data_IF_352964639452
#
_entry.id   IF_352964639452
#
_cell.length_a   1.000
_cell.length_b   1.000
_cell.length_c   1.000
_cell.angle_alpha   90.00
_cell.angle_beta   90.00
_cell.angle_gamma   90.00
#
_symmetry.space_group_name_H-M   'P 1'
#
loop_
_entity.id
_entity.type
_entity.pdbx_description
1 polymer ?
#
# COMPACT_ATOMS: atom_id res chain seq x y z
N UNK A 1 -39.34 -14.75 -23.85
CA UNK A 1 -38.53 -14.16 -24.79
C UNK A 1 -37.06 -14.26 -24.57
N UNK A 2 -36.38 -15.64 -25.70
CA UNK A 2 -35.06 -16.23 -25.53
C UNK A 2 -34.20 -15.15 -26.01
N UNK A 3 -32.87 -15.12 -25.72
CA UNK A 3 -31.92 -14.04 -26.08
C UNK A 3 -31.25 -14.65 -27.17
N UNK A 4 -30.93 -13.90 -28.06
CA UNK A 4 -30.07 -14.14 -29.54
C UNK A 4 -29.21 -14.93 -29.31
N UNK A 5 -27.99 -14.41 -27.68
CA UNK A 5 -26.86 -15.90 -28.08
C UNK A 5 -27.27 -17.07 -27.55
N UNK A 6 -28.63 -17.19 -27.36
CA UNK A 6 -29.14 -18.90 -27.85
C UNK A 6 -29.62 -19.43 -28.96
N UNK A 7 -29.67 -18.72 -30.43
CA UNK A 7 -29.98 -18.65 -31.37
C UNK A 7 -28.80 -19.23 -32.01
N UNK A 8 -27.16 -18.44 -31.90
CA UNK A 8 -26.24 -18.83 -32.09
C UNK A 8 -26.17 -20.36 -31.98
N UNK A 9 -26.42 -21.08 -30.50
CA UNK A 9 -25.47 -22.16 -30.06
C UNK A 9 -26.66 -23.04 -30.77
N UNK A 10 -27.68 -22.97 -31.40
CA UNK A 10 -28.61 -23.83 -31.99
C UNK A 10 -28.28 -23.97 -33.13
N UNK A 11 -28.15 -22.81 -34.25
CA UNK A 11 -27.54 -22.67 -35.39
C UNK A 11 -26.19 -24.37 -35.33
N UNK A 12 -25.36 -24.10 -34.83
CA UNK A 12 -24.04 -24.94 -34.53
C UNK A 12 -23.99 -25.83 -33.90
N UNK A 13 -25.55 -26.33 -33.17
CA UNK A 13 -25.33 -27.98 -32.99
C UNK A 13 -26.25 -28.36 -33.43
N UNK A 14 -27.43 -27.41 -34.86
CA UNK A 14 -27.67 -28.25 -36.07
C UNK A 14 -26.87 -28.69 -37.18
N UNK A 15 -25.96 -27.98 -38.00
CA UNK A 15 -24.98 -27.87 -38.53
C UNK A 15 -23.58 -29.25 -38.06
N UNK A 16 -23.68 -29.39 -36.57
CA UNK A 16 -23.00 -30.64 -35.89
C UNK A 16 -23.63 -31.43 -36.01
N UNK A 17 -24.91 -31.62 -35.51
CA UNK A 17 -25.74 -33.06 -35.66
C UNK A 17 -25.73 -33.27 -37.29
N UNK A 18 -26.26 -32.73 -38.12
CA UNK A 18 -26.68 -33.00 -40.03
C UNK A 18 -25.04 -33.47 -40.39
N UNK A 19 -23.79 -32.79 -40.29
CA UNK A 19 -22.65 -33.43 -40.28
C UNK A 19 -22.62 -34.86 -39.59
N UNK A 20 -22.60 -35.20 -38.17
CA UNK A 20 -22.66 -36.07 -37.62
C UNK A 20 -23.47 -37.06 -38.32
N UNK A 21 -24.36 -36.76 -38.69
CA UNK A 21 -25.37 -38.21 -39.55
C UNK A 21 -24.97 -38.72 -40.72
N UNK A 22 -24.58 -37.94 -40.95
CA UNK A 22 -23.57 -37.44 -42.57
C UNK A 22 -22.12 -39.01 -43.11
N UNK A 23 -22.00 -38.79 -41.68
CA UNK A 23 -20.61 -39.90 -41.45
C UNK A 23 -21.02 -41.42 -41.10
N UNK A 24 -22.15 -41.83 -41.22
CA UNK A 24 -22.46 -43.38 -40.52
C UNK A 24 -22.47 -44.42 -41.98
N UNK A 25 -22.90 -44.14 -43.24
CA UNK A 25 -22.89 -44.59 -44.31
C UNK A 25 -21.83 -45.51 -44.76
N UNK A 26 -21.40 -46.19 -45.27
CA UNK A 26 -20.31 -46.71 -46.46
C UNK A 26 -20.58 -46.21 -47.91
N UNK A 27 -19.79 -45.49 -48.44
CA UNK A 27 -19.62 -45.53 -49.74
C UNK A 27 -20.55 -45.20 -51.08
N UNK A 28 -20.47 -43.93 -51.89
CA UNK A 28 -20.55 -44.20 -53.06
C UNK A 28 -21.41 -42.81 -53.58
N UNK A 29 -21.25 -41.60 -53.30
CA UNK A 29 -21.15 -40.15 -54.30
C UNK A 29 -21.69 -39.08 -53.51
N UNK A 30 -20.64 -38.06 -54.35
CA UNK A 30 -20.46 -36.59 -53.00
C UNK A 30 -21.73 -35.99 -53.76
N UNK A 31 -22.90 -35.67 -52.88
CA UNK A 31 -23.84 -35.13 -53.52
C UNK A 31 -23.32 -33.44 -54.13
N UNK A 32 -23.53 -33.10 -55.36
CA UNK A 32 -23.27 -31.31 -55.75
C UNK A 32 -24.65 -30.88 -55.79
N UNK A 33 -23.79 -29.75 -54.61
CA UNK A 33 -24.43 -28.67 -54.28
C UNK A 33 -24.87 -27.39 -55.47
N UNK A 34 -26.34 -27.52 -55.79
CA UNK A 34 -26.13 -26.36 -57.10
C UNK A 34 -27.18 -25.47 -56.27
N UNK A 35 -26.76 -23.96 -55.85
CA UNK A 35 -27.51 -22.56 -55.38
C UNK A 35 -27.98 -22.40 -56.74
N UNK A 36 -29.55 -22.11 -56.37
CA UNK A 36 -30.52 -21.59 -57.50
C UNK A 36 -30.58 -20.04 -56.72
N UNK A 37 -30.37 -18.88 -57.52
CA UNK A 37 -31.20 -17.79 -57.36
C UNK A 37 -32.48 -17.22 -57.83
N UNK A 38 -33.94 -17.60 -57.02
CA UNK A 38 -34.73 -16.75 -57.68
C UNK A 38 -35.18 -15.43 -57.60
N UNK A 39 -35.01 -14.34 -58.49
CA UNK A 39 -35.04 -13.15 -58.73
C UNK A 39 -36.55 -12.74 -58.31
N UNK A 40 -36.94 -12.44 -57.05
CA UNK A 40 -38.75 -11.45 -56.90
C UNK A 40 -37.86 -10.02 -56.34
N UNK A 41 -39.02 -8.97 -56.30
CA UNK A 41 -38.30 -7.54 -56.03
C UNK A 41 -38.52 -7.87 -54.13
N UNK A 42 -37.43 -6.32 -54.62
CA UNK A 42 -36.71 -5.85 -53.26
C UNK A 42 -37.30 -5.57 -52.27
N UNK A 43 -36.30 -6.56 -51.04
CA UNK A 43 -36.67 -6.58 -49.95
C UNK A 43 -35.95 -7.45 -48.71
N UNK A 44 -36.41 -9.25 -49.70
CA UNK A 44 -35.55 -10.15 -48.74
C UNK A 44 -35.11 -11.26 -49.36
N UNK A 45 -34.05 -11.41 -49.94
CA UNK A 45 -33.45 -12.19 -50.60
C UNK A 45 -33.67 -14.02 -49.42
N UNK A 46 -34.24 -15.03 -49.74
CA UNK A 46 -34.74 -16.04 -49.65
C UNK A 46 -33.76 -17.14 -50.71
N UNK A 47 -33.20 -17.55 -49.92
CA UNK A 47 -31.70 -18.53 -49.81
C UNK A 47 -32.28 -20.45 -49.91
N UNK A 48 -32.66 -20.75 -51.07
CA UNK A 48 -33.26 -22.04 -51.00
C UNK A 48 -32.16 -23.56 -51.17
N UNK A 49 -31.36 -23.71 -50.22
CA UNK A 49 -30.98 -25.11 -50.76
C UNK A 49 -31.33 -25.94 -51.05
N UNK A 50 -31.10 -26.67 -52.07
CA UNK A 50 -32.11 -27.76 -52.85
C UNK A 50 -31.00 -28.99 -52.86
N UNK A 51 -31.29 -30.09 -52.22
CA UNK A 51 -30.24 -31.64 -52.69
C UNK A 51 -31.46 -32.10 -53.14
N UNK A 52 -30.70 -32.93 -54.27
CA UNK A 52 -30.86 -33.73 -54.96
C UNK A 52 -30.12 -35.21 -55.19
N UNK A 53 -30.98 -36.12 -54.30
CA UNK A 53 -30.92 -37.27 -54.23
C UNK A 53 -31.30 -38.03 -55.51
N UNK A 54 -30.78 -39.44 -55.55
CA UNK A 54 -31.50 -40.21 -56.06
C UNK A 54 -32.98 -40.82 -56.07
N UNK A 55 -33.42 -40.56 -54.82
CA UNK A 55 -34.52 -40.94 -54.56
C UNK A 55 -35.61 -39.88 -54.16
N UNK A 56 -35.27 -38.52 -54.80
CA UNK A 56 -35.97 -37.34 -54.74
C UNK A 56 -35.61 -36.18 -54.38
N UNK A 57 -36.29 -35.07 -54.42
CA UNK A 57 -35.62 -33.27 -53.95
C UNK A 57 -36.18 -33.23 -52.88
N UNK A 58 -35.36 -32.82 -52.04
CA UNK A 58 -35.50 -31.89 -50.94
C UNK A 58 -35.07 -30.46 -50.56
N UNK A 59 -35.95 -29.61 -50.32
CA UNK A 59 -35.55 -27.81 -50.76
C UNK A 59 -35.87 -27.73 -49.20
N UNK A 60 -35.07 -26.83 -48.50
CA UNK A 60 -34.93 -26.01 -47.50
C UNK A 60 -34.33 -24.54 -47.62
N UNK A 61 -35.89 -23.59 -47.67
CA UNK A 61 -35.71 -22.41 -47.79
C UNK A 61 -35.49 -21.45 -46.72
N UNK A 62 -34.58 -20.44 -46.57
CA UNK A 62 -34.25 -19.73 -45.15
C UNK A 62 -34.05 -18.64 -45.60
N UNK A 63 -34.81 -17.14 -44.60
CA UNK A 63 -34.37 -15.46 -45.10
C UNK A 63 -33.22 -15.39 -44.36
N UNK A 64 -32.19 -15.33 -45.53
CA UNK A 64 -31.18 -14.91 -45.28
C UNK A 64 -30.95 -13.28 -44.66
N UNK A 65 -31.01 -12.60 -43.79
CA UNK A 65 -30.59 -11.27 -43.17
C UNK A 65 -29.63 -10.70 -43.74
N UNK A 66 -29.04 -10.16 -44.71
CA UNK A 66 -27.31 -10.19 -45.47
C UNK A 66 -27.41 -8.62 -43.29
N UNK A 67 -26.23 -9.15 -42.76
CA UNK A 67 -25.73 -8.54 -41.97
C UNK A 67 -24.47 -7.97 -41.85
N UNK A 68 -24.01 -7.17 -41.61
CA UNK A 68 -22.51 -6.47 -41.95
C UNK A 68 -20.95 -7.39 -40.73
N UNK A 69 -20.83 -7.91 -40.83
CA UNK A 69 -19.88 -8.48 -40.38
C UNK A 69 -18.53 -7.66 -40.02
N UNK A 70 -18.48 -6.81 -40.74
CA UNK A 70 -16.99 -6.02 -40.22
C UNK A 70 -17.65 -4.65 -39.25
N UNK A 71 -18.77 -4.61 -39.19
CA UNK A 71 -19.53 -3.06 -38.68
C UNK A 71 -19.43 -4.00 -37.10
N UNK A 72 -19.80 -4.68 -36.73
CA UNK A 72 -19.87 -6.11 -35.74
C UNK A 72 -18.59 -5.83 -34.50
N UNK A 73 -17.20 -7.01 -35.63
CA UNK A 73 -16.18 -6.73 -34.78
C UNK A 73 -15.89 -5.80 -34.15
N UNK A 74 -15.59 -4.71 -34.75
CA UNK A 74 -15.56 -3.49 -34.76
C UNK A 74 -15.90 -2.76 -33.67
N UNK A 75 -17.40 -2.67 -33.33
CA UNK A 75 -18.00 -2.32 -31.75
C UNK A 75 -17.42 -3.07 -31.19
N UNK A 76 -17.33 -4.65 -30.96
CA UNK A 76 -17.04 -5.24 -29.91
C UNK A 76 -15.54 -4.63 -29.53
N UNK A 77 -14.58 -4.83 -30.28
CA UNK A 77 -13.39 -3.91 -29.77
C UNK A 77 -13.18 -2.68 -29.28
N UNK A 78 -14.27 -1.69 -30.05
CA UNK A 78 -14.56 -0.32 -29.03
C UNK A 78 -14.80 -1.09 -28.03
N UNK A 79 -15.97 -1.58 -27.57
CA UNK A 79 -16.88 -2.12 -26.26
C UNK A 79 -15.65 -2.94 -25.28
N UNK A 80 -14.62 -3.70 -25.64
CA UNK A 80 -13.72 -4.25 -24.88
C UNK A 80 -12.62 -2.88 -24.49
N UNK A 81 -11.83 -2.14 -25.21
CA UNK A 81 -11.16 -1.02 -25.16
C UNK A 81 -12.01 -0.05 -24.15
N UNK A 82 -12.87 0.51 -24.08
CA UNK A 82 -13.80 0.85 -23.47
C UNK A 82 -13.80 0.38 -21.93
N UNK A 83 -14.54 -0.93 -21.92
CA UNK A 83 -14.31 -2.14 -20.54
C UNK A 83 -12.66 -1.70 -19.98
N UNK A 84 -11.87 -1.44 -20.79
CA UNK A 84 -10.02 -1.47 -20.09
C UNK A 84 -10.00 -0.16 -19.98
N UNK A 85 -10.36 0.71 -20.51
CA UNK A 85 -10.34 1.95 -19.98
C UNK A 85 -10.79 2.57 -18.89
N UNK A 86 -12.36 1.86 -18.56
CA UNK A 86 -13.03 2.20 -17.22
C UNK A 86 -12.19 1.28 -16.15
N UNK A 87 -12.02 -0.12 -16.30
CA UNK A 87 -11.01 -0.75 -15.49
C UNK A 87 -9.59 -0.11 -14.91
N UNK A 88 -9.02 0.47 -15.81
CA UNK A 88 -7.41 1.37 -15.92
C UNK A 88 -8.20 2.20 -14.87
N UNK A 89 -8.72 3.37 -15.32
CA UNK A 89 -9.53 4.16 -14.64
C UNK A 89 -10.05 4.17 -12.74
N UNK A 90 -10.33 3.19 -12.93
CA UNK A 90 -11.42 2.41 -11.48
C UNK A 90 -10.11 2.56 -10.62
N UNK A 91 -9.17 1.87 -11.56
CA UNK A 91 -7.71 1.32 -10.65
C UNK A 91 -6.83 2.31 -10.21
N UNK A 92 -6.86 3.89 -11.11
CA UNK A 92 -6.41 4.68 -10.56
C UNK A 92 -7.03 5.31 -9.71
N UNK A 93 -8.05 5.32 -9.76
CA UNK A 93 -8.84 6.04 -8.41
C UNK A 93 -8.76 5.06 -7.20
N UNK A 94 -8.80 3.84 -7.00
CA UNK A 94 -8.50 2.78 -6.19
C UNK A 94 -6.82 3.68 -5.06
N UNK A 95 -6.61 3.29 -6.61
CA UNK A 95 -5.17 3.66 -5.74
C UNK A 95 -4.50 5.19 -5.34
N UNK A 96 -5.01 6.06 -5.50
CA UNK A 96 -5.21 7.29 -5.64
C UNK A 96 -5.70 7.56 -3.92
N UNK A 97 -7.00 6.83 -3.53
CA UNK A 97 -7.57 6.59 -2.32
C UNK A 97 -6.65 5.85 -1.35
N UNK A 98 -6.14 4.95 -1.44
CA UNK A 98 -5.50 3.83 -1.15
C UNK A 98 -4.11 5.17 -0.47
N UNK A 99 -3.39 5.69 -1.63
CA UNK A 99 -1.93 6.37 -1.27
C UNK A 99 -2.77 7.68 -0.55
N UNK A 100 -3.69 8.08 -0.35
CA UNK A 100 -4.73 9.32 0.62
C UNK A 100 -4.24 8.54 1.96
N UNK A 101 -5.12 7.87 2.06
CA UNK A 101 -5.17 6.70 3.38
C UNK A 101 -4.02 6.23 3.54
N UNK A 102 -2.83 5.91 3.04
CA UNK A 102 -1.67 5.67 3.86
C UNK A 102 -1.02 6.96 3.92
N UNK A 103 -1.02 8.14 3.53
CA UNK A 103 -0.02 9.50 3.86
C UNK A 103 -1.00 9.81 5.74
N UNK A 104 -2.27 9.90 5.20
CA UNK A 104 -3.24 10.14 6.49
C UNK A 104 -2.38 9.08 7.99
N UNK A 105 -2.36 7.84 7.69
CA UNK A 105 -2.06 7.21 8.49
C UNK A 105 -0.85 7.01 9.32
N UNK A 106 0.02 7.64 7.84
CA UNK A 106 1.45 7.78 8.50
C UNK A 106 1.89 9.05 9.05
N UNK A 107 1.17 10.32 9.11
CA UNK A 107 0.99 11.34 9.52
C UNK A 107 0.34 10.99 10.98
N UNK A 108 -0.48 10.61 10.40
CA UNK A 108 -1.18 10.16 12.53
C UNK A 108 0.07 9.48 13.00
N UNK A 109 0.48 8.43 12.74
CA UNK A 109 1.40 8.07 13.17
C UNK A 109 3.07 8.65 14.02
N UNK A 110 3.12 9.71 13.56
CA UNK A 110 3.93 10.87 13.39
C UNK A 110 3.57 11.48 14.32
N UNK A 111 2.72 12.05 14.17
CA UNK A 111 2.18 12.95 15.74
C UNK A 111 1.84 12.23 17.03
N UNK A 112 1.22 10.64 16.87
CA UNK A 112 1.01 10.15 18.04
C UNK A 112 2.68 10.05 19.17
N UNK A 113 3.86 9.94 17.91
CA UNK A 113 5.54 9.60 18.22
C UNK A 113 5.54 11.15 18.61
N UNK A 114 5.53 12.12 17.82
CA UNK A 114 5.89 13.64 18.90
C UNK A 114 4.71 13.36 19.80
N UNK A 115 4.03 13.38 20.29
CA UNK A 115 3.04 13.83 21.44
C UNK A 115 3.47 12.61 22.74
N UNK A 116 3.98 11.49 22.61
CA UNK A 116 4.81 10.41 22.93
C UNK A 116 5.94 11.35 23.84
N UNK A 117 7.18 11.64 22.37
CA UNK A 117 8.18 12.46 23.01
C UNK A 117 7.98 13.56 23.84
N UNK A 118 6.84 14.34 23.90
CA UNK A 118 6.48 15.52 24.84
C UNK A 118 6.24 14.76 25.77
N UNK A 119 5.32 13.61 26.18
CA UNK A 119 5.03 13.50 27.20
C UNK A 119 6.63 12.35 28.18
N UNK A 120 7.55 12.01 27.60
CA UNK A 120 8.60 11.49 28.18
C UNK A 120 9.60 13.44 28.58
N UNK A 121 9.62 14.45 27.90
CA UNK A 121 10.14 15.88 28.02
C UNK A 121 9.63 16.19 29.86
N UNK A 122 7.80 16.22 29.16
CA UNK A 122 7.17 16.64 30.81
C UNK A 122 7.79 15.77 31.82
N UNK A 123 7.29 14.72 31.80
CA UNK A 123 7.75 13.33 33.08
C UNK A 123 9.60 13.82 33.22
N UNK A 124 10.35 13.99 32.22
CA UNK A 124 11.65 14.25 32.84
C UNK A 124 11.78 15.62 33.45
N UNK A 125 10.82 16.74 33.25
CA UNK A 125 10.95 18.24 34.31
C UNK A 125 10.33 17.80 35.27
N UNK A 126 9.48 16.88 35.41
CA UNK A 126 9.01 16.97 37.00
C UNK A 126 9.77 16.30 38.26
N UNK A 127 11.02 15.48 37.53
CA UNK A 127 12.34 14.84 38.13
C UNK A 127 13.18 16.25 38.87
N UNK A 128 12.97 17.27 37.76
CA UNK A 128 14.00 18.26 38.30
C UNK A 128 14.21 18.48 39.90
N UNK A 129 14.87 18.83 40.68
CA UNK A 129 15.42 18.62 42.22
C UNK A 129 15.65 17.39 42.73
N UNK A 130 15.34 16.01 41.87
CA UNK A 130 15.70 15.42 42.43
C UNK A 130 17.53 15.23 42.91
N UNK A 131 17.59 14.31 43.65
CA UNK A 131 19.54 13.73 43.87
C UNK A 131 19.74 13.23 42.99
N UNK A 132 21.18 13.46 42.46
CA UNK A 132 22.24 12.67 42.33
C UNK A 132 22.81 11.63 43.12
N UNK A 133 22.77 10.22 42.29
CA UNK A 133 23.48 9.07 43.26
C UNK A 133 24.20 8.16 41.72
N UNK A 134 25.34 8.18 42.50
CA UNK A 134 26.08 7.44 41.25
C UNK A 134 25.66 5.76 41.31
N UNK A 135 25.24 5.49 39.93
CA UNK A 135 24.63 3.98 40.12
C UNK A 135 22.90 4.05 40.12
N UNK A 136 22.82 5.40 40.63
CA UNK A 136 21.16 5.53 41.07
C UNK A 136 20.19 5.59 39.65
N UNK A 137 19.10 5.20 40.21
CA UNK A 137 18.15 4.64 39.14
C UNK A 137 16.55 4.95 39.55
N UNK A 138 16.76 5.84 41.07
CA UNK A 138 15.19 5.71 40.81
C UNK A 138 15.23 7.36 42.11
N UNK A 139 13.53 7.51 42.21
CA UNK A 139 13.49 9.10 42.43
C UNK A 139 14.42 9.73 43.84
N UNK A 140 15.03 8.75 44.68
CA UNK A 140 15.82 8.87 45.74
C UNK A 140 17.04 9.19 44.98
N UNK A 141 17.17 9.08 44.16
CA UNK A 141 18.64 9.27 43.86
C UNK A 141 18.94 8.83 42.00
N UNK A 142 18.93 9.53 41.42
CA UNK A 142 19.67 9.25 39.91
C UNK A 142 20.94 9.66 39.86
N UNK A 143 21.72 8.59 38.38
CA UNK A 143 22.58 9.06 37.54
C UNK A 143 22.23 9.44 36.37
N UNK A 144 23.05 9.74 35.54
CA UNK A 144 22.56 10.45 34.37
C UNK A 144 22.25 9.45 33.05
N UNK A 145 22.62 8.14 33.47
CA UNK A 145 21.68 6.89 32.54
C UNK A 145 20.92 6.28 33.41
N UNK A 146 20.86 6.49 34.37
CA UNK A 146 19.41 5.91 35.39
C UNK A 146 18.36 6.73 35.87
N UNK A 147 18.81 7.88 34.87
CA UNK A 147 17.52 8.82 35.22
C UNK A 147 16.58 9.23 33.55
N UNK A 148 18.10 8.84 32.82
CA UNK A 148 17.25 8.74 31.06
C UNK A 148 16.31 7.21 31.25
N UNK A 149 16.74 6.42 31.69
CA UNK A 149 16.71 5.15 31.89
C UNK A 149 14.76 4.63 32.76
N UNK A 150 14.79 5.47 33.92
CA UNK A 150 13.94 5.57 34.68
C UNK A 150 12.40 6.44 34.12
N UNK A 151 12.68 7.54 33.09
CA UNK A 151 11.83 7.70 32.35
C UNK A 151 11.74 7.56 31.62
N UNK A 152 12.27 6.69 30.42
CA UNK A 152 11.49 6.30 29.53
C UNK A 152 10.99 4.86 29.49
N UNK A 153 11.25 4.04 30.78
CA UNK A 153 10.44 3.08 31.71
C UNK A 153 9.34 3.08 31.52
N UNK A 154 9.16 4.66 32.16
CA UNK A 154 7.44 5.27 32.54
C UNK A 154 6.78 5.00 31.35
N UNK A 155 7.52 4.99 30.29
CA UNK A 155 6.35 5.72 28.84
C UNK A 155 6.74 4.44 27.75
N UNK A 156 7.19 2.82 28.60
CA UNK A 156 7.03 1.81 28.44
C UNK A 156 8.46 1.23 27.36
N UNK A 157 9.24 2.32 27.34
CA UNK A 157 10.38 2.09 26.56
C UNK A 157 11.63 1.97 26.88
N UNK A 158 12.28 1.02 26.71
CA UNK A 158 13.77 0.05 27.70
C UNK A 158 14.82 0.90 27.15
N UNK A 159 15.66 1.31 27.46
CA UNK A 159 16.88 1.76 27.25
C UNK A 159 18.14 1.26 27.88
N UNK A 160 19.25 0.85 27.26
CA UNK A 160 20.19 0.16 28.13
C UNK A 160 20.73 1.60 29.66
N UNK A 161 21.26 0.52 30.34
CA UNK A 161 21.74 1.32 31.71
C UNK A 161 23.08 2.30 31.50
N UNK A 162 23.64 1.79 30.91
CA UNK A 162 24.79 3.27 30.19
C UNK A 162 24.83 3.98 29.36
N UNK A 163 25.38 5.41 29.80
CA UNK A 163 25.56 6.15 28.56
C UNK A 163 25.62 6.06 27.33
N UNK A 164 27.25 4.89 27.07
CA UNK A 164 27.84 4.27 26.07
C UNK A 164 26.77 3.74 24.98
N UNK A 165 26.13 2.59 25.70
CA UNK A 165 25.11 1.78 25.47
C UNK A 165 23.87 2.74 24.57
N UNK A 166 23.67 3.21 25.57
CA UNK A 166 22.33 4.17 25.08
C UNK A 166 22.70 5.12 23.98
N UNK A 167 24.01 5.63 23.58
CA UNK A 167 24.41 6.53 22.53
C UNK A 167 24.15 5.28 21.37
N UNK A 168 24.35 4.05 21.39
CA UNK A 168 24.52 3.05 20.23
C UNK A 168 22.73 2.42 19.44
N UNK A 169 21.94 3.08 20.47
CA UNK A 169 20.14 2.93 20.34
C UNK A 169 19.64 4.29 20.05
N UNK A 170 18.66 3.95 18.65
CA UNK A 170 17.76 4.56 18.09
C UNK A 170 17.95 5.50 17.11
N UNK A 171 17.70 6.40 16.75
CA UNK A 171 18.11 7.16 15.24
C UNK A 171 18.90 8.31 15.43
N UNK A 172 20.33 8.36 14.83
CA UNK A 172 21.02 9.81 15.38
C UNK A 172 20.20 10.98 14.59
N UNK A 173 20.19 12.22 15.60
CA UNK A 173 19.35 13.20 15.68
C UNK A 173 20.10 14.47 15.67
N UNK A 174 20.52 15.18 14.75
CA UNK A 174 21.20 16.52 14.60
C UNK A 174 20.62 17.70 15.50
N UNK A 175 21.40 18.42 16.08
CA UNK A 175 21.45 19.48 16.92
C UNK A 175 20.11 20.27 16.15
N UNK A 176 19.75 20.61 15.30
CA UNK A 176 18.94 21.60 14.66
C UNK A 176 17.79 20.61 14.64
N UNK A 177 17.48 19.13 14.00
CA UNK A 177 16.45 18.04 13.91
C UNK A 177 15.89 17.84 15.10
N UNK A 178 16.47 18.05 17.02
CA UNK A 178 15.95 17.60 18.07
C UNK A 178 14.79 18.67 18.42
N UNK A 179 14.17 17.15 18.98
CA UNK A 179 12.63 16.92 19.61
C UNK A 179 12.13 16.53 20.31
N UNK A 180 11.52 17.21 21.67
CA UNK A 180 11.44 16.52 23.16
C UNK A 180 11.20 15.15 22.90
N UNK A 181 11.90 14.71 24.39
CA UNK A 181 11.96 13.21 24.21
C UNK A 181 13.49 12.77 23.70
N UNK A 182 13.95 13.44 22.68
CA UNK A 182 15.29 13.14 22.48
C UNK A 182 16.25 12.80 23.09
N UNK A 183 17.16 12.07 23.41
CA UNK A 183 18.38 12.19 24.21
C UNK A 183 19.57 12.83 23.23
N UNK A 184 19.94 13.58 24.36
CA UNK A 184 21.25 14.59 24.14
C UNK A 184 22.28 13.67 25.01
N UNK A 185 23.53 13.97 24.35
CA UNK A 185 24.84 13.40 24.39
C UNK A 185 26.00 14.28 24.59
N UNK A 186 26.78 14.10 25.69
CA UNK A 186 28.13 14.96 25.41
C UNK A 186 29.43 14.38 26.35
N UNK A 187 30.61 14.42 25.89
CA UNK A 187 32.06 14.14 26.49
C UNK A 187 32.09 15.14 27.51
N UNK A 188 32.00 14.68 28.49
CA UNK A 188 32.14 15.47 30.05
C UNK A 188 33.57 14.80 30.86
N UNK A 189 33.22 14.63 31.73
CA UNK A 189 34.13 13.75 32.83
C UNK A 189 35.16 12.39 32.35
N UNK A 190 34.57 12.00 31.07
CA UNK A 190 35.57 10.84 30.15
C UNK A 190 35.08 11.08 29.13
N UNK A 191 36.66 10.42 28.18
CA UNK A 191 36.00 10.35 26.71
C UNK A 191 34.65 9.51 26.04
N UNK A 192 34.22 10.12 25.25
CA UNK A 192 33.26 9.62 23.83
C UNK A 192 31.55 9.93 25.17
N UNK A 193 30.56 9.42 25.11
CA UNK A 193 29.35 10.07 25.76
C UNK A 193 29.42 9.71 27.02
N UNK A 194 29.99 10.44 27.78
CA UNK A 194 30.07 10.14 29.35
C UNK A 194 28.89 10.74 30.29
N UNK A 195 28.15 11.88 29.18
CA UNK A 195 26.79 12.40 30.46
C UNK A 195 26.14 12.57 28.98
N UNK A 196 24.94 13.01 29.05
CA UNK A 196 23.22 12.20 28.93
C UNK A 196 22.13 13.65 29.57
N UNK A 197 21.52 13.81 28.89
CA UNK A 197 20.01 13.82 29.17
C UNK A 197 18.89 13.99 28.16
N UNK A 198 17.85 14.40 28.69
CA UNK A 198 16.60 14.43 28.09
C UNK A 198 16.07 15.77 27.42
N UNK A 199 15.98 16.21 25.79
CA UNK A 199 15.50 17.33 25.25
C UNK A 199 14.33 17.65 25.86
N UNK A 200 14.07 18.75 26.31
CA UNK A 200 12.29 19.20 26.48
C UNK A 200 11.89 19.85 25.62
N UNK A 201 13.02 20.45 24.78
CA UNK A 201 12.52 21.64 23.32
C UNK A 201 13.49 22.82 23.92
N UNK A 202 12.83 24.47 22.73
CA UNK A 202 13.54 25.13 22.91
C UNK A 202 15.24 25.47 23.60
N UNK A 203 16.02 24.23 22.91
CA UNK A 203 17.27 24.17 23.39
C UNK A 203 17.79 23.82 24.72
N UNK A 204 16.79 23.28 25.35
CA UNK A 204 17.42 23.01 26.56
C UNK A 204 16.38 21.37 27.09
N UNK A 205 17.70 20.91 28.08
CA UNK A 205 17.45 19.37 28.37
C UNK A 205 17.75 19.09 29.69
N UNK A 206 16.63 18.12 30.22
CA UNK A 206 17.04 17.78 31.93
C UNK A 206 18.03 16.49 32.07
N UNK A 207 18.86 16.76 33.08
CA UNK A 207 19.60 15.56 33.27
C UNK A 207 19.69 15.62 34.79
N UNK A 208 20.38 14.32 34.95
CA UNK A 208 21.08 14.32 36.48
C UNK A 208 22.48 14.93 36.25
N UNK A 209 22.97 15.44 37.22
CA UNK A 209 24.26 17.00 36.72
C UNK A 209 25.32 16.50 37.60
N UNK A 210 25.21 15.97 38.98
CA UNK A 210 26.08 15.74 39.80
C UNK A 210 25.66 16.01 41.43
N UNK A 211 26.21 15.23 42.06
CA UNK A 211 26.12 15.59 43.89
C UNK A 211 25.50 16.46 44.05
N UNK A 212 25.67 17.78 43.91
CA UNK A 212 26.01 18.76 44.47
C UNK A 212 24.83 19.53 43.86
N UNK A 213 23.90 18.93 42.72
CA UNK A 213 23.21 19.72 42.10
C UNK A 213 21.81 19.06 41.85
N UNK A 214 21.94 17.86 41.76
CA UNK A 214 20.96 16.89 41.67
C UNK A 214 20.07 17.03 39.88
N UNK A 215 19.32 16.74 39.89
CA UNK A 215 18.51 16.66 38.35
C UNK A 215 18.01 18.10 38.04
N UNK A 216 18.70 19.01 36.90
CA UNK A 216 18.34 20.13 36.60
C UNK A 216 18.29 20.30 35.18
N UNK A 217 17.52 21.34 35.06
CA UNK A 217 17.60 21.90 33.11
C UNK A 217 18.41 22.72 32.81
N UNK A 218 19.24 22.38 31.93
CA UNK A 218 20.39 23.02 31.30
C UNK A 218 20.56 23.20 29.82
N UNK A 219 21.01 24.17 29.41
CA UNK A 219 20.54 24.60 27.93
C UNK A 219 21.69 24.17 27.17
N UNK A 220 22.15 24.02 25.97
CA UNK A 220 22.72 23.72 24.64
C UNK A 220 23.43 24.61 24.48
N UNK A 221 22.61 26.15 24.36
CA UNK A 221 23.47 26.71 23.74
C UNK A 221 24.70 27.64 24.69
N UNK A 222 24.94 27.05 25.97
CA UNK A 222 25.67 27.08 26.95
C UNK A 222 26.91 26.64 26.50
N UNK A 223 28.10 27.29 26.86
CA UNK A 223 29.62 26.66 25.95
C UNK A 223 29.61 25.88 26.58
N UNK A 224 29.65 25.36 28.05
CA UNK A 224 30.11 24.16 28.76
C UNK A 224 29.56 22.69 27.95
N UNK A 225 27.70 23.10 26.92
CA UNK A 225 27.62 21.79 26.65
C UNK A 225 27.70 21.56 25.22
N UNK A 226 27.65 23.21 24.70
CA UNK A 226 28.21 23.11 23.37
C UNK A 226 29.31 22.47 22.85
N UNK A 227 30.25 23.28 23.37
CA UNK A 227 31.41 22.62 23.52
C UNK A 227 31.62 20.97 23.30
N UNK A 228 30.74 20.12 23.60
CA UNK A 228 30.72 18.86 24.49
C UNK A 228 29.88 17.79 23.82
N UNK A 229 29.10 18.65 23.01
CA UNK A 229 27.82 17.62 22.12
C UNK A 229 27.95 16.77 21.45
N UNK A 230 28.14 15.91 21.31
CA UNK A 230 28.05 14.56 20.54
C UNK A 230 27.11 14.32 19.61
N UNK A 231 25.43 14.52 19.99
CA UNK A 231 24.40 14.15 19.01
C UNK A 231 23.52 13.95 19.71
N UNK A 232 22.28 13.37 19.00
CA UNK A 232 20.99 13.15 19.39
C UNK A 232 20.59 11.76 19.00
N UNK A 233 20.07 11.20 20.15
CA UNK A 233 19.70 9.86 19.72
C UNK A 233 17.77 9.91 20.07
N UNK A 234 17.35 9.61 18.90
CA UNK A 234 15.35 9.20 18.93
C UNK A 234 15.47 7.66 19.25
N UNK A 235 14.45 7.36 20.14
CA UNK A 235 14.49 5.87 20.77
C UNK A 235 13.17 5.96 20.36
N UNK A 236 12.47 7.04 20.27
CA UNK A 236 10.61 6.95 19.86
C UNK A 236 10.14 7.63 18.76
#
# INVERSE_FOLDING_TARGET
MMNKSQHFISVWLCTLLICALALSGPQGSIPTLAEGVSKQPVGQAEHTLVLRTEQGQFGVTYNGVQGTGHDELQVEDRQLAERKRHAREEKIRMQKLLASRSVHLTQYAKWVKAQQGLSVARAAESFVGSPYVWGGTTPQGFDCSGFTQYVYAQHGVAVPRNSYDQFDVGKPVQQQELQPGDLVFFTTYAPGPSHLGIYVGEGKFVHALNNDTGVITSTLDNDYYKNRFLGGKRVI
#
